data_IF_129516698646
#
_entry.id   IF_129516698646
#
_cell.length_a   1.000
_cell.length_b   1.000
_cell.length_c   1.000
_cell.angle_alpha   90.00
_cell.angle_beta   90.00
_cell.angle_gamma   90.00
#
_symmetry.space_group_name_H-M   'P 1'
#
loop_
_entity.id
_entity.type
_entity.pdbx_description
1 polymer ?
#
# COMPACT_ATOMS: atom_id res chain seq x y z
N UNK A 1 33.14 5.66 33.65
CA UNK A 1 32.79 7.11 32.78
C UNK A 1 32.68 5.43 31.52
N UNK A 2 32.98 4.59 31.46
CA UNK A 2 32.90 3.60 30.19
C UNK A 2 31.50 2.99 30.19
N UNK A 3 31.12 2.57 31.38
CA UNK A 3 29.78 1.85 31.87
C UNK A 3 28.68 2.78 31.38
N UNK A 4 28.75 3.93 31.49
CA UNK A 4 27.37 5.01 31.36
C UNK A 4 27.66 5.09 29.54
N UNK A 5 28.68 5.07 28.61
CA UNK A 5 28.55 5.28 27.53
C UNK A 5 27.90 4.07 26.36
N UNK A 6 27.95 2.75 27.02
CA UNK A 6 27.12 1.83 26.81
C UNK A 6 25.82 1.54 27.05
N UNK A 7 25.63 1.99 28.39
CA UNK A 7 23.89 2.50 28.58
C UNK A 7 23.01 3.15 27.57
N UNK A 8 23.88 4.77 27.39
CA UNK A 8 23.22 5.31 26.76
C UNK A 8 23.20 5.06 24.85
N UNK A 9 23.96 4.31 24.29
CA UNK A 9 24.45 3.82 23.19
C UNK A 9 23.48 2.53 23.03
N UNK A 10 22.97 1.82 23.91
CA UNK A 10 21.61 1.13 24.09
C UNK A 10 20.66 0.83 23.73
N UNK A 11 20.16 2.82 24.40
CA UNK A 11 18.93 3.23 24.47
C UNK A 11 18.72 4.16 22.56
N UNK A 12 19.76 4.63 22.28
CA UNK A 12 19.34 5.23 21.13
C UNK A 12 19.29 4.11 19.89
N UNK A 13 19.71 2.82 19.88
CA UNK A 13 19.61 1.72 19.26
C UNK A 13 17.84 1.02 18.85
N UNK A 14 17.54 1.45 20.25
CA UNK A 14 16.23 1.29 20.14
C UNK A 14 14.90 1.87 19.62
N UNK A 15 15.27 3.01 19.31
CA UNK A 15 14.45 4.10 18.53
C UNK A 15 14.92 3.74 16.76
N UNK A 16 14.36 2.64 17.08
CA UNK A 16 13.46 3.23 15.10
C UNK A 16 12.32 3.14 15.07
N UNK A 17 12.17 4.46 15.75
CA UNK A 17 10.79 5.22 15.32
C UNK A 17 10.43 5.66 13.87
N UNK A 18 10.37 4.46 13.15
CA UNK A 18 10.28 4.97 11.23
C UNK A 18 8.80 5.83 11.99
N UNK A 19 8.92 6.37 11.21
CA UNK A 19 7.31 7.75 11.36
C UNK A 19 6.63 6.61 10.92
N UNK A 20 5.55 6.47 10.90
CA UNK A 20 4.25 5.90 10.08
C UNK A 20 3.31 6.64 9.41
N UNK A 21 3.04 6.60 8.24
CA UNK A 21 1.99 7.05 7.56
C UNK A 21 0.52 6.93 7.81
N UNK A 22 -0.19 8.22 8.33
CA UNK A 22 -1.54 8.32 8.85
C UNK A 22 -2.57 7.14 8.13
N UNK A 23 -3.15 6.53 9.07
CA UNK A 23 -4.32 5.86 8.42
C UNK A 23 -5.52 6.87 9.15
N UNK A 24 -6.63 7.04 8.00
CA UNK A 24 -7.65 7.50 8.50
C UNK A 24 -8.72 5.90 9.81
N UNK A 25 -9.67 6.25 10.68
CA UNK A 25 -10.20 5.43 10.84
C UNK A 25 -11.26 4.44 9.71
N UNK A 26 -10.97 3.33 9.70
CA UNK A 26 -11.28 1.52 8.39
C UNK A 26 -10.38 2.04 7.78
N UNK A 27 -8.98 2.32 7.69
CA UNK A 27 -8.20 2.58 6.37
C UNK A 27 -7.13 1.60 7.63
N UNK A 28 -6.26 0.99 6.56
CA UNK A 28 -5.11 -0.26 7.22
C UNK A 28 -3.97 -0.27 6.29
N UNK A 29 -2.69 -0.06 6.73
CA UNK A 29 -1.22 -0.39 5.89
C UNK A 29 -1.75 -2.04 5.79
N UNK A 30 -0.86 -2.27 4.52
CA UNK A 30 -1.23 -3.93 3.71
C UNK A 30 0.48 -3.74 3.60
N UNK A 31 1.60 -4.79 3.63
CA UNK A 31 2.66 -5.35 3.08
C UNK A 31 3.99 -5.50 3.64
N UNK A 32 5.16 -4.88 3.38
CA UNK A 32 5.40 -4.51 2.14
C UNK A 32 5.44 -5.54 0.61
N UNK A 33 4.98 -5.17 -0.31
CA UNK A 33 4.10 -5.76 -1.79
C UNK A 33 5.52 -5.65 -2.87
N UNK A 34 5.18 -6.51 -4.06
CA UNK A 34 6.52 -5.73 -5.33
C UNK A 34 4.83 -6.30 -5.84
N UNK A 35 4.90 -5.21 -6.74
CA UNK A 35 4.03 -4.85 -8.34
C UNK A 35 4.78 -5.23 -9.32
N UNK A 36 3.99 -6.17 -9.65
CA UNK A 36 4.09 -6.79 -11.16
C UNK A 36 3.17 -6.14 -12.35
N UNK A 37 2.28 -5.22 -12.27
CA UNK A 37 1.40 -4.63 -13.27
C UNK A 37 0.67 -3.55 -12.67
N UNK A 38 0.76 -2.80 -13.32
CA UNK A 38 -0.89 -1.32 -13.20
C UNK A 38 -1.17 -0.84 -14.30
N UNK A 39 -2.53 -1.01 -13.99
CA UNK A 39 -3.66 0.03 -15.06
C UNK A 39 -4.13 1.19 -14.56
N UNK A 40 -4.37 1.89 -15.71
CA UNK A 40 -5.43 2.95 -15.52
C UNK A 40 -6.63 3.11 -16.95
N UNK A 41 -7.77 2.54 -16.18
CA UNK A 41 -9.07 2.55 -16.96
C UNK A 41 -10.12 2.88 -16.34
N UNK A 42 -11.07 2.86 -17.53
CA UNK A 42 -12.75 3.39 -16.89
C UNK A 42 -13.50 2.10 -17.07
N UNK A 43 -13.97 2.05 -15.77
CA UNK A 43 -15.27 0.48 -15.89
C UNK A 43 -16.69 1.40 -14.88
N UNK A 44 -17.22 2.23 -15.51
CA UNK A 44 -18.32 3.00 -14.46
C UNK A 44 -17.41 3.91 -14.05
N UNK A 45 -16.66 4.36 -13.98
CA UNK A 45 -15.66 5.39 -13.16
C UNK A 45 -14.22 4.93 -13.74
N UNK A 46 -13.50 6.62 -13.30
CA UNK A 46 -11.86 6.23 -13.02
C UNK A 46 -11.33 5.24 -12.07
N UNK A 47 -10.89 4.08 -12.46
CA UNK A 47 -10.01 2.67 -11.83
C UNK A 47 -8.42 3.25 -12.14
N UNK A 48 -7.81 2.94 -10.99
CA UNK A 48 -6.43 2.43 -10.82
C UNK A 48 -6.34 1.21 -10.21
N UNK A 49 -5.81 0.14 -10.62
CA UNK A 49 -5.28 -1.70 -10.35
C UNK A 49 -3.94 -1.54 -10.52
N UNK A 50 -3.69 -2.60 -9.83
CA UNK A 50 -1.93 -3.00 -9.16
C UNK A 50 -2.34 -4.04 -8.85
N UNK A 51 -1.22 -5.00 -9.51
CA UNK A 51 -1.24 -6.47 -9.20
C UNK A 51 -0.14 -6.77 -8.56
N UNK A 52 -0.25 -7.43 -7.35
CA UNK A 52 1.35 -8.46 -6.43
C UNK A 52 1.62 -9.14 -6.81
N UNK A 53 3.19 -9.22 -6.65
CA UNK A 53 3.66 -10.86 -6.95
C UNK A 53 3.36 -11.76 -6.03
N UNK A 54 3.00 -11.72 -4.69
CA UNK A 54 3.36 -12.26 -3.92
C UNK A 54 1.61 -12.78 -3.56
N UNK A 55 1.17 -13.48 -2.64
CA UNK A 55 -0.03 -13.89 -2.53
C UNK A 55 -0.24 -12.39 -0.95
N UNK A 56 -1.14 -11.97 -0.54
CA UNK A 56 -0.98 -11.06 0.40
C UNK A 56 -1.86 -11.43 1.17
N UNK A 57 -1.68 -12.66 2.07
CA UNK A 57 -2.21 -13.63 2.81
C UNK A 57 -3.21 -12.38 4.11
N UNK A 58 -2.42 -11.60 4.32
CA UNK A 58 -2.23 -10.44 5.56
C UNK A 58 -4.05 -9.63 5.74
N UNK A 59 -4.12 -9.73 4.05
CA UNK A 59 -5.48 -9.03 3.45
C UNK A 59 -7.03 -9.61 4.14
N UNK A 60 -7.75 -8.91 4.83
CA UNK A 60 -8.70 -9.66 4.86
C UNK A 60 -10.24 -9.96 3.91
N UNK A 61 -9.59 -9.76 2.53
CA UNK A 61 -10.37 -9.97 1.36
C UNK A 61 -10.17 -11.22 0.00
N UNK A 62 -10.87 -11.66 -0.46
CA UNK A 62 -10.86 -13.19 -0.73
C UNK A 62 -10.13 -12.66 -2.34
N UNK A 63 -11.13 -11.36 -2.88
CA UNK A 63 -10.72 -11.33 -3.91
C UNK A 63 -9.61 -10.41 -4.04
N UNK A 64 -8.54 -9.84 -3.19
CA UNK A 64 -7.13 -9.46 -2.87
C UNK A 64 -6.46 -10.27 -3.16
N UNK A 65 -6.70 -11.19 -2.37
CA UNK A 65 -5.33 -12.85 -1.93
C UNK A 65 -5.72 -13.43 -3.83
N UNK A 66 -6.85 -14.10 -3.92
CA UNK A 66 -6.96 -14.85 -5.31
C UNK A 66 -6.98 -13.94 -6.09
N UNK A 67 -7.05 -13.08 -6.99
CA UNK A 67 -6.55 -12.60 -7.77
C UNK A 67 -5.48 -11.36 -8.20
N UNK A 68 -4.72 -11.71 -6.31
CA UNK A 68 -3.21 -10.55 -6.27
C UNK A 68 -3.51 -9.50 -7.13
N UNK A 69 -4.46 -8.46 -6.13
CA UNK A 69 -4.53 -7.06 -7.39
C UNK A 69 -5.32 -6.53 -5.87
N UNK A 70 -4.96 -4.71 -6.25
CA UNK A 70 -5.80 -4.24 -5.08
C UNK A 70 -6.10 -2.85 -6.46
N UNK A 71 -7.48 -2.21 -6.21
CA UNK A 71 -8.14 -1.50 -7.15
C UNK A 71 -8.71 0.24 -6.06
N UNK A 72 -8.66 0.87 -6.95
CA UNK A 72 -9.21 2.19 -6.70
C UNK A 72 -10.96 2.04 -7.24
N UNK A 73 -11.74 1.86 -6.42
CA UNK A 73 -13.00 1.95 -6.48
C UNK A 73 -13.87 2.94 -5.82
N UNK A 74 -13.62 3.15 -5.19
CA UNK A 74 -14.32 4.17 -3.70
C UNK A 74 -14.75 5.44 -4.57
N UNK A 75 -15.01 6.38 -5.36
CA UNK A 75 -15.63 7.29 -6.09
C UNK A 75 -15.47 7.12 -7.63
N UNK A 76 -16.38 7.34 -8.55
CA UNK A 76 -15.93 6.50 -10.10
C UNK A 76 -15.95 8.51 -10.60
N UNK A 77 -16.18 9.32 -9.71
CA UNK A 77 -15.67 10.72 -10.86
C UNK A 77 -14.24 10.87 -9.68
N UNK A 78 -13.92 10.74 -9.36
CA UNK A 78 -12.35 10.64 -8.60
C UNK A 78 -11.09 10.59 -9.50
N UNK A 79 -11.30 10.76 -10.77
CA UNK A 79 -10.27 10.68 -12.04
C UNK A 79 -8.97 11.36 -11.08
N UNK A 80 -8.82 12.00 -10.94
CA UNK A 80 -7.37 12.81 -10.65
C UNK A 80 -6.34 11.37 -9.60
N UNK A 81 -7.21 11.30 -8.29
CA UNK A 81 -6.78 10.41 -7.37
C UNK A 81 -6.90 9.02 -7.94
N UNK A 82 -7.44 8.43 -8.92
CA UNK A 82 -7.04 7.19 -9.96
C UNK A 82 -5.84 7.76 -10.34
N UNK A 83 -5.58 8.64 -11.42
CA UNK A 83 -4.17 8.87 -11.98
C UNK A 83 -2.84 8.94 -10.92
N UNK A 84 -3.71 9.63 -9.37
CA UNK A 84 -2.53 9.47 -8.53
C UNK A 84 -2.06 8.58 -7.84
N UNK A 85 -2.64 7.32 -7.73
CA UNK A 85 -2.53 5.48 -7.20
C UNK A 85 -1.52 5.15 -8.71
N UNK A 86 -2.00 5.25 -10.24
CA UNK A 86 -1.63 5.27 -10.83
C UNK A 86 -0.13 5.42 -11.19
N UNK A 87 0.09 6.78 -10.83
CA UNK A 87 1.45 7.13 -10.95
C UNK A 87 2.52 6.95 -9.97
N UNK A 88 1.53 6.78 -8.69
CA UNK A 88 2.62 6.08 -7.90
C UNK A 88 3.02 4.74 -7.96
N UNK A 89 2.20 4.02 -8.21
CA UNK A 89 2.31 2.32 -8.72
C UNK A 89 3.14 2.54 -9.85
N UNK A 90 3.20 3.16 -10.64
CA UNK A 90 3.86 2.58 -11.75
C UNK A 90 5.27 2.84 -11.57
N UNK A 91 5.77 3.82 -10.83
CA UNK A 91 7.00 4.90 -10.20
C UNK A 91 7.54 3.55 -9.65
N UNK A 92 6.49 2.92 -8.46
CA UNK A 92 7.15 1.76 -7.71
C UNK A 92 7.55 0.64 -8.64
N UNK A 93 6.64 0.02 -9.34
CA UNK A 93 6.74 -0.85 -10.67
C UNK A 93 8.05 -0.72 -11.29
N UNK A 94 7.74 0.27 -11.87
CA UNK A 94 9.28 0.99 -12.54
C UNK A 94 10.59 0.71 -12.24
N UNK A 95 10.39 0.81 -10.67
CA UNK A 95 11.64 1.01 -9.66
C UNK A 95 11.85 -0.46 -9.18
N UNK A 96 11.31 -1.61 -9.36
CA UNK A 96 11.36 -2.88 -8.33
C UNK A 96 11.22 -2.45 -6.76
N UNK A 97 10.46 -1.45 -6.57
CA UNK A 97 10.46 -1.15 -5.11
C UNK A 97 9.28 -1.88 -4.08
N UNK A 98 9.11 -2.40 -3.37
CA UNK A 98 8.20 -2.77 -2.77
C UNK A 98 7.72 -1.57 -2.15
N UNK A 99 6.18 -1.56 -1.88
CA UNK A 99 5.70 -0.73 -1.37
C UNK A 99 4.27 -1.36 -0.75
N UNK A 100 3.97 -0.70 0.98
CA UNK A 100 3.15 -0.50 1.34
C UNK A 100 1.63 -0.30 0.61
N UNK A 101 0.02 -1.22 1.07
CA UNK A 101 -1.17 -0.35 0.43
C UNK A 101 -1.94 -0.15 1.30
N UNK A 102 -2.32 1.25 1.63
CA UNK A 102 -3.24 1.90 2.27
C UNK A 102 -4.30 1.10 1.60
N UNK A 103 -5.12 0.12 2.25
CA UNK A 103 -6.83 -0.51 2.09
C UNK A 103 -8.09 -0.18 2.50
N UNK A 104 -9.26 0.09 2.19
CA UNK A 104 -10.00 0.89 3.34
C UNK A 104 -11.33 0.15 2.72
N UNK A 105 -12.51 0.16 3.24
CA UNK A 105 -14.09 -0.54 3.06
C UNK A 105 -14.32 -2.10 3.22
N UNK A 106 -15.35 -3.09 2.95
CA UNK A 106 -15.07 -3.91 2.91
C UNK A 106 -14.86 -4.63 1.57
N UNK A 107 -14.63 -5.60 1.22
CA UNK A 107 -14.18 -6.99 0.17
C UNK A 107 -15.23 -6.42 -0.76
N UNK A 108 -15.23 -5.57 -1.65
CA UNK A 108 -16.20 -5.97 -2.55
C UNK A 108 -15.90 -7.14 -4.04
N UNK A 109 -16.60 -7.52 -4.49
CA UNK A 109 -16.69 -8.75 -5.16
C UNK A 109 -15.55 -8.60 -6.13
N UNK A 110 -15.93 -7.82 -7.30
CA UNK A 110 -15.48 -7.60 -8.69
C UNK A 110 -13.31 -6.88 -8.10
N UNK A 111 -13.52 -6.15 -7.26
CA UNK A 111 -12.58 -5.39 -6.76
C UNK A 111 -11.72 -5.47 -5.93
N UNK A 112 -11.90 -6.33 -4.99
CA UNK A 112 -11.73 -6.22 -3.24
C UNK A 112 -11.82 -5.19 -2.82
N UNK A 113 -10.80 -4.92 -1.19
CA UNK A 113 -10.92 -4.04 -0.38
C UNK A 113 -10.37 -2.40 -1.39
N UNK A 114 -10.63 -1.23 -1.15
CA UNK A 114 -10.48 -0.32 -1.90
C UNK A 114 -8.84 0.43 -1.28
N UNK A 115 -8.25 0.72 -2.69
CA UNK A 115 -6.77 1.26 -2.55
C UNK A 115 -6.99 2.45 -2.36
N UNK A 116 -6.69 3.06 -1.44
CA UNK A 116 -6.67 4.57 -0.60
C UNK A 116 -5.47 5.48 -0.52
N UNK A 117 -4.15 4.18 -0.71
CA UNK A 117 -2.91 4.90 -0.61
C UNK A 117 -1.95 3.63 -0.88
N UNK A 118 -0.45 5.00 -1.32
CA UNK A 118 0.55 4.10 -2.14
C UNK A 118 1.82 4.28 -1.16
N UNK A 119 2.54 3.20 -0.02
CA UNK A 119 3.60 4.31 0.29
C UNK A 119 4.99 3.59 -0.14
N UNK A 120 5.76 4.42 -0.72
CA UNK A 120 7.18 3.89 -0.94
C UNK A 120 8.17 3.33 -0.50
N UNK A 121 8.71 2.23 0.01
CA UNK A 121 9.95 2.36 1.19
C UNK A 121 11.14 2.67 0.36
N UNK A 122 11.95 3.27 0.81
CA UNK A 122 13.03 3.94 0.97
C UNK A 122 13.56 2.95 1.11
N UNK A 123 14.91 2.35 0.57
CA UNK A 123 16.03 1.41 1.09
C UNK A 123 17.24 2.02 2.15
#
# INVERSE_FOLDING_TARGET
MKKVFIIILSSIVSLNLHATTNASPGQKWYGPYTITKVARYWDGGGRATVHFAETPTDIPCDININQKKATYWGDPNAHAFADSMFSVAATANAQNKKVYFLLDKSCHPLYGMNLHGIEMVSN
#
